data_IF_007863085271
#
_entry.id   IF_007863085271
#
_cell.length_a   1.000
_cell.length_b   1.000
_cell.length_c   1.000
_cell.angle_alpha   90.00
_cell.angle_beta   90.00
_cell.angle_gamma   90.00
#
_symmetry.space_group_name_H-M   'P 1'
#
loop_
_entity.id
_entity.type
_entity.pdbx_description
1 polymer ?
#
# COMPACT_ATOMS: atom_id res chain seq x y z
N UNK A 1 39.70 24.98 54.89
CA UNK A 1 38.97 25.96 54.01
C UNK A 1 39.51 24.45 52.98
N UNK A 2 38.24 23.84 52.85
CA UNK A 2 38.40 22.91 51.36
C UNK A 2 36.83 23.24 50.75
N UNK A 3 37.45 23.68 49.42
CA UNK A 3 36.92 23.52 48.25
C UNK A 3 35.50 22.36 47.26
N UNK A 4 34.70 22.79 47.52
CA UNK A 4 33.83 21.57 47.08
C UNK A 4 33.63 21.61 45.23
N UNK A 5 34.42 20.92 44.83
CA UNK A 5 34.17 21.57 43.36
C UNK A 5 32.58 20.77 42.79
N UNK A 6 32.20 21.50 42.49
CA UNK A 6 30.64 20.76 41.96
C UNK A 6 30.78 20.54 40.17
N UNK A 7 30.42 19.23 39.66
CA UNK A 7 30.65 18.94 38.53
C UNK A 7 29.14 18.92 37.92
N UNK A 8 28.71 19.90 37.36
CA UNK A 8 27.91 20.02 36.72
C UNK A 8 27.40 18.37 35.62
N UNK A 9 26.74 17.41 35.74
CA UNK A 9 26.26 16.59 34.13
C UNK A 9 25.92 17.61 33.39
N UNK A 10 25.77 17.53 32.08
CA UNK A 10 25.07 17.97 31.24
C UNK A 10 24.94 16.75 30.29
N UNK A 11 23.16 16.48 30.86
CA UNK A 11 22.50 15.54 30.19
C UNK A 11 22.09 15.97 28.84
N UNK A 12 22.59 15.55 27.75
CA UNK A 12 22.89 15.57 26.28
C UNK A 12 21.14 14.89 25.89
N UNK A 13 20.53 15.42 25.89
CA UNK A 13 19.08 14.43 25.44
C UNK A 13 18.69 14.77 24.19
N UNK A 14 19.53 13.26 23.61
CA UNK A 14 19.10 13.73 21.80
C UNK A 14 17.82 13.25 21.57
N UNK A 15 17.19 14.25 20.74
CA UNK A 15 16.25 14.47 19.98
C UNK A 15 16.24 13.66 18.81
N UNK A 16 15.65 12.42 18.80
CA UNK A 16 15.68 11.65 17.76
C UNK A 16 14.76 12.46 16.38
N UNK A 17 15.39 12.80 15.32
CA UNK A 17 14.86 13.68 14.17
C UNK A 17 14.25 12.65 13.93
N UNK A 18 12.58 13.24 13.13
CA UNK A 18 11.18 12.89 12.65
C UNK A 18 11.67 12.14 11.38
N UNK A 19 12.88 12.37 10.71
CA UNK A 19 13.79 11.60 9.31
C UNK A 19 13.83 10.43 9.47
N UNK A 20 14.24 9.36 10.92
CA UNK A 20 14.61 8.49 10.63
C UNK A 20 13.61 7.30 11.09
N UNK A 21 11.96 8.10 11.07
CA UNK A 21 11.08 7.23 11.78
C UNK A 21 10.47 7.07 10.12
N UNK A 22 10.65 8.22 9.39
CA UNK A 22 9.70 7.87 7.86
C UNK A 22 10.46 6.70 6.95
N UNK A 23 11.94 6.31 7.40
CA UNK A 23 12.96 4.89 7.02
C UNK A 23 12.18 3.57 7.49
N UNK A 24 11.73 4.01 8.48
CA UNK A 24 10.67 2.46 9.35
C UNK A 24 9.45 1.96 8.78
N UNK A 25 9.12 2.87 8.25
CA UNK A 25 7.15 2.58 7.82
C UNK A 25 7.66 1.37 6.55
N UNK A 26 8.58 1.73 5.62
CA UNK A 26 8.16 0.88 4.75
C UNK A 26 10.08 0.07 4.15
N UNK A 27 10.65 0.26 5.50
CA UNK A 27 11.82 -0.44 5.21
C UNK A 27 11.90 -1.77 4.67
N UNK A 28 12.69 -2.20 4.20
CA UNK A 28 12.39 -3.58 3.50
C UNK A 28 11.15 -4.39 3.23
N UNK A 29 10.36 -3.41 2.75
CA UNK A 29 9.14 -3.65 2.29
C UNK A 29 9.72 -4.12 0.48
N UNK A 30 8.81 -5.54 0.08
CA UNK A 30 8.83 -6.71 -0.52
C UNK A 30 7.56 -6.62 -1.23
N UNK A 31 6.96 -6.76 -2.60
CA UNK A 31 6.05 -7.01 -3.10
C UNK A 31 5.56 -8.37 -2.93
N UNK A 32 4.84 -9.01 -2.50
CA UNK A 32 4.34 -10.26 -2.40
C UNK A 32 4.85 -10.96 -4.05
N UNK A 33 5.36 -12.30 -3.58
CA UNK A 33 5.12 -13.56 -4.39
C UNK A 33 4.12 -13.23 -5.53
N UNK A 34 4.07 -13.49 -6.69
CA UNK A 34 2.90 -14.19 -7.31
C UNK A 34 2.13 -15.15 -6.46
N UNK A 35 0.78 -15.07 -6.89
CA UNK A 35 -0.37 -15.96 -6.52
C UNK A 35 -0.58 -15.09 -4.63
N UNK A 36 0.14 -14.08 -4.35
CA UNK A 36 -0.31 -13.34 -2.79
C UNK A 36 -1.08 -12.83 -3.16
N UNK A 37 -2.28 -13.00 -1.88
CA UNK A 37 -3.11 -12.02 -1.21
C UNK A 37 -3.70 -11.58 -0.54
N UNK A 38 -4.10 -10.63 -0.03
CA UNK A 38 -4.77 -9.92 1.23
C UNK A 38 -6.43 -9.81 0.74
N UNK A 39 -7.09 -9.95 1.57
CA UNK A 39 -8.40 -9.56 1.42
C UNK A 39 -8.90 -8.69 2.76
N UNK A 40 -9.36 -7.65 2.47
CA UNK A 40 -10.06 -6.58 3.59
C UNK A 40 -10.96 -6.02 3.49
N UNK A 41 -12.07 -6.27 4.76
CA UNK A 41 -13.27 -5.31 5.25
C UNK A 41 -12.66 -3.30 5.17
N UNK A 42 -13.00 -2.69 4.65
CA UNK A 42 -13.24 -1.48 4.37
C UNK A 42 -14.33 -0.81 4.94
N UNK A 43 -14.21 0.35 5.75
CA UNK A 43 -15.29 1.49 6.08
C UNK A 43 -14.90 2.67 5.79
N UNK A 44 -15.36 3.71 4.88
CA UNK A 44 -14.88 4.67 4.69
C UNK A 44 -16.40 6.07 4.55
N UNK A 45 -16.24 6.99 5.42
CA UNK A 45 -16.81 7.68 6.07
C UNK A 45 -18.33 7.02 6.18
N UNK A 46 -18.05 5.53 7.20
CA UNK A 46 -19.44 5.12 7.39
C UNK A 46 -19.84 3.97 6.28
N UNK A 47 -19.50 4.11 5.05
CA UNK A 47 -19.70 3.23 3.72
C UNK A 47 -18.75 1.83 3.79
N UNK A 48 -19.41 0.62 3.85
CA UNK A 48 -18.66 -0.24 3.89
C UNK A 48 -18.22 -0.79 2.71
N UNK A 49 -17.02 -1.56 1.85
CA UNK A 49 -16.28 -1.84 0.87
C UNK A 49 -15.57 -3.03 1.58
N UNK A 50 -15.03 -3.98 0.55
CA UNK A 50 -14.36 -4.65 0.66
C UNK A 50 -13.37 -4.84 -0.58
N UNK A 51 -12.17 -5.17 0.07
CA UNK A 51 -10.83 -4.89 -0.74
C UNK A 51 -9.99 -5.84 -0.79
N UNK A 52 -9.23 -6.27 -2.03
CA UNK A 52 -8.74 -7.67 -2.19
C UNK A 52 -7.60 -6.81 -3.24
N UNK A 53 -6.53 -7.17 -2.78
CA UNK A 53 -4.99 -6.98 -3.58
C UNK A 53 -4.23 -8.62 -3.55
N UNK A 54 -3.58 -8.69 -4.88
CA UNK A 54 -3.27 -9.98 -5.31
C UNK A 54 -2.18 -9.79 -6.19
N UNK A 55 -1.11 -10.33 -6.35
CA UNK A 55 0.14 -10.12 -6.83
C UNK A 55 -0.64 -11.47 -7.87
N UNK A 56 -0.55 -11.02 -9.60
CA UNK A 56 -1.36 -11.59 -10.24
C UNK A 56 -0.83 -12.64 -11.29
N UNK A 57 0.86 -11.77 -11.74
CA UNK A 57 1.97 -12.24 -12.39
C UNK A 57 2.90 -11.49 -12.17
N UNK A 58 3.74 -11.71 -13.40
CA UNK A 58 5.32 -10.97 -13.25
C UNK A 58 5.78 -11.17 -14.57
N UNK A 59 6.19 -10.07 -15.10
CA UNK A 59 7.12 -9.66 -16.66
C UNK A 59 8.24 -9.32 -16.62
N UNK A 60 9.39 -9.29 -17.43
CA UNK A 60 9.92 -8.52 -17.32
C UNK A 60 9.72 -7.30 -18.33
N UNK A 61 10.15 -5.78 -18.02
CA UNK A 61 10.33 -4.67 -18.81
C UNK A 61 11.56 -4.02 -19.09
N UNK A 62 12.25 -4.21 -20.57
CA UNK A 62 13.52 -3.37 -20.48
C UNK A 62 14.63 -3.65 -20.03
N UNK A 63 14.44 -5.26 -19.24
CA UNK A 63 15.39 -6.23 -18.42
C UNK A 63 15.08 -5.92 -16.75
N UNK A 64 13.78 -5.02 -16.63
CA UNK A 64 13.62 -4.66 -14.88
C UNK A 64 12.47 -5.79 -14.62
N UNK A 65 12.57 -6.92 -13.56
CA UNK A 65 11.22 -7.31 -13.42
C UNK A 65 9.97 -6.45 -12.88
N UNK A 66 8.86 -6.95 -13.26
CA UNK A 66 7.89 -6.12 -12.71
C UNK A 66 6.89 -7.02 -12.38
N UNK A 67 5.67 -6.50 -11.63
CA UNK A 67 4.68 -7.01 -11.12
C UNK A 67 3.33 -6.50 -11.67
N UNK A 68 2.33 -7.27 -11.73
CA UNK A 68 0.99 -7.05 -11.73
C UNK A 68 0.33 -7.42 -10.75
N UNK A 69 -0.06 -5.92 -10.00
CA UNK A 69 -0.49 -6.09 -8.61
C UNK A 69 -2.34 -5.53 -9.48
N UNK A 70 -2.83 -6.84 -8.81
CA UNK A 70 -4.17 -6.40 -9.10
C UNK A 70 -4.86 -5.61 -7.32
N UNK A 71 -5.97 -5.30 -7.46
CA UNK A 71 -6.76 -4.29 -6.53
C UNK A 71 -7.85 -4.87 -7.34
N UNK A 72 -8.63 -5.45 -6.43
CA UNK A 72 -10.12 -5.60 -6.48
C UNK A 72 -11.04 -4.71 -5.55
N UNK A 73 -12.40 -4.22 -5.83
CA UNK A 73 -12.94 -3.27 -4.29
C UNK A 73 -14.25 -3.26 -5.12
N UNK A 74 -15.45 -3.69 -4.11
CA UNK A 74 -16.67 -4.35 -4.05
C UNK A 74 -17.30 -3.47 -2.66
N UNK A 75 -18.47 -2.64 -3.37
CA UNK A 75 -18.86 -1.51 -1.93
C UNK A 75 -19.95 -1.27 -2.52
N UNK A 76 -19.96 -1.05 -4.01
CA UNK A 76 -20.93 -0.12 -5.01
C UNK A 76 -21.94 -1.27 -5.52
N UNK A 77 -22.77 -0.98 -6.29
CA UNK A 77 -23.56 -1.89 -7.34
C UNK A 77 -22.42 -2.77 -8.53
N UNK A 78 -21.30 -2.08 -8.46
CA UNK A 78 -20.84 -3.02 -8.81
C UNK A 78 -19.72 -3.16 -8.60
N UNK A 79 -18.80 -4.39 -9.01
CA UNK A 79 -16.99 -4.41 -8.37
C UNK A 79 -16.02 -3.95 -9.69
N UNK A 80 -15.05 -3.42 -8.93
CA UNK A 80 -14.40 -2.58 -9.61
C UNK A 80 -12.78 -3.38 -9.73
N UNK A 81 -12.18 -3.49 -10.93
CA UNK A 81 -10.86 -4.59 -10.91
C UNK A 81 -9.56 -3.49 -11.70
N UNK A 82 -8.91 -3.33 -10.76
CA UNK A 82 -7.59 -2.64 -11.36
C UNK A 82 -6.43 -3.26 -11.27
N UNK A 83 -5.71 -3.20 -12.07
CA UNK A 83 -4.08 -4.18 -12.46
C UNK A 83 -3.45 -3.21 -12.99
N UNK A 84 -2.53 -3.37 -12.20
CA UNK A 84 -1.11 -2.25 -12.29
C UNK A 84 0.20 -3.11 -12.57
N UNK A 85 1.09 -2.76 -13.64
CA UNK A 85 2.11 -3.25 -13.96
C UNK A 85 2.93 -2.26 -13.22
N UNK A 86 3.87 -2.70 -12.44
CA UNK A 86 4.79 -1.74 -11.58
C UNK A 86 5.79 -2.48 -10.86
N UNK A 87 7.12 -2.09 -10.40
CA UNK A 87 8.08 -2.52 -9.96
C UNK A 87 7.78 -3.27 -8.79
N UNK A 88 6.91 -3.20 -7.97
CA UNK A 88 6.73 -3.87 -6.51
C UNK A 88 7.14 -2.92 -5.46
N UNK A 89 7.97 -2.12 -5.76
CA UNK A 89 8.00 -0.81 -4.72
C UNK A 89 7.29 0.18 -4.48
N UNK A 90 6.32 0.10 -3.37
CA UNK A 90 5.65 1.52 -3.35
C UNK A 90 6.28 2.92 -3.51
N UNK A 91 7.29 2.98 -3.31
CA UNK A 91 8.28 4.66 -3.65
C UNK A 91 8.66 4.40 -5.12
N UNK A 92 8.56 3.97 -6.10
CA UNK A 92 8.32 3.52 -7.53
C UNK A 92 6.74 3.55 -8.47
N UNK A 93 6.12 3.56 -7.29
CA UNK A 93 4.61 3.50 -8.33
C UNK A 93 4.91 4.64 -8.99
N UNK A 94 5.48 5.64 -9.28
CA UNK A 94 6.03 6.99 -11.03
C UNK A 94 6.58 6.09 -11.98
N UNK A 95 6.78 4.54 -11.73
CA UNK A 95 7.36 3.88 -12.89
C UNK A 95 6.39 2.67 -13.06
N UNK A 96 4.90 3.37 -12.38
CA UNK A 96 3.97 1.86 -12.96
C UNK A 96 3.81 1.86 -14.77
N UNK A 97 3.96 0.87 -15.45
CA UNK A 97 4.26 1.07 -16.65
C UNK A 97 2.86 0.63 -17.68
N UNK A 98 1.82 -0.11 -16.69
CA UNK A 98 0.47 -0.41 -17.68
C UNK A 98 -0.90 -0.03 -16.45
N UNK A 99 -1.83 0.30 -17.17
CA UNK A 99 -2.85 0.03 -15.88
C UNK A 99 -4.17 -0.38 -16.94
N UNK A 100 -4.60 -1.76 -16.32
CA UNK A 100 -5.50 -2.05 -16.62
C UNK A 100 -7.36 -2.03 -16.08
N UNK A 101 -7.88 -1.56 -16.47
CA UNK A 101 -9.13 -1.81 -15.15
C UNK A 101 -10.82 -2.30 -16.15
N UNK A 102 -11.33 -2.61 -14.43
CA UNK A 102 -12.45 -3.28 -15.17
C UNK A 102 -13.55 -2.72 -14.67
N UNK A 103 -15.29 -2.54 -14.64
CA UNK A 103 -16.01 -2.36 -13.67
C UNK A 103 -17.86 -2.97 -14.35
N UNK A 104 -17.74 -3.40 -13.57
CA UNK A 104 -19.05 -4.67 -13.66
C UNK A 104 -18.51 -6.07 -14.93
N UNK A 105 -19.80 -6.03 -15.41
CA UNK A 105 -19.74 -6.82 -16.92
C UNK A 105 -19.23 -5.60 -18.19
N UNK A 106 -18.95 -4.77 -18.00
CA UNK A 106 -17.93 -3.92 -19.18
C UNK A 106 -16.93 -4.39 -19.65
N UNK A 107 -16.30 -4.48 -20.54
CA UNK A 107 -15.15 -4.79 -21.52
C UNK A 107 -13.89 -4.34 -20.17
N UNK A 108 -13.12 -5.35 -20.28
CA UNK A 108 -11.37 -4.38 -19.55
C UNK A 108 -10.98 -3.50 -20.82
N UNK A 109 -10.80 -2.27 -20.09
CA UNK A 109 -9.85 -1.33 -20.88
C UNK A 109 -8.39 -1.20 -20.32
N UNK A 110 -7.55 -0.67 -21.03
CA UNK A 110 -6.01 -0.80 -20.98
C UNK A 110 -5.78 1.09 -21.63
N UNK A 111 -5.15 1.62 -20.54
CA UNK A 111 -5.50 2.82 -20.47
C UNK A 111 -3.83 3.40 -21.37
N UNK A 112 -3.96 4.17 -22.00
CA UNK A 112 -2.94 4.32 -23.05
C UNK A 112 -1.50 5.39 -22.50
N UNK A 113 -0.53 5.06 -23.15
CA UNK A 113 0.63 6.16 -23.09
C UNK A 113 0.62 7.07 -22.23
N UNK A 114 0.06 7.94 -23.29
CA UNK A 114 -0.34 9.74 -22.91
C UNK A 114 -1.13 9.21 -21.08
N UNK A 115 -1.88 9.00 -20.69
CA UNK A 115 -2.82 8.71 -19.54
C UNK A 115 -1.98 8.28 -18.21
N UNK A 116 -1.18 7.08 -18.93
CA UNK A 116 -0.25 6.70 -18.07
C UNK A 116 0.87 7.58 -17.51
N UNK A 117 1.77 8.51 -18.40
CA UNK A 117 1.98 9.90 -18.28
C UNK A 117 1.86 10.44 -17.35
N UNK A 118 0.62 10.90 -17.23
CA UNK A 118 -0.68 11.45 -16.18
C UNK A 118 -0.65 11.30 -15.27
N UNK A 119 -0.69 9.48 -14.96
CA UNK A 119 -1.08 9.34 -13.73
C UNK A 119 0.54 9.66 -12.83
N UNK A 120 1.40 8.69 -13.81
CA UNK A 120 3.00 8.83 -13.27
C UNK A 120 3.17 10.13 -12.39
N UNK A 121 2.84 11.34 -13.48
CA UNK A 121 2.82 12.73 -12.55
C UNK A 121 2.12 13.22 -11.72
N UNK A 122 1.00 12.58 -11.55
CA UNK A 122 0.12 12.62 -9.89
C UNK A 122 0.43 12.05 -9.11
N UNK A 123 0.80 10.70 -9.36
CA UNK A 123 1.14 9.53 -8.35
C UNK A 123 2.84 10.04 -7.48
N UNK A 124 3.11 10.52 -8.61
CA UNK A 124 4.61 11.01 -8.02
C UNK A 124 4.59 12.45 -7.12
N UNK A 125 3.98 13.22 -7.36
CA UNK A 125 2.99 14.17 -6.77
C UNK A 125 2.29 14.51 -5.66
N UNK A 126 1.43 13.63 -5.43
CA UNK A 126 0.01 13.28 -4.57
C UNK A 126 0.09 12.21 -4.08
N UNK A 127 0.50 11.19 -4.49
CA UNK A 127 0.24 9.71 -4.12
C UNK A 127 0.11 9.28 -2.57
N UNK A 128 -0.97 9.00 -2.07
CA UNK A 128 -1.34 8.61 -0.49
C UNK A 128 -0.29 7.31 -0.14
N UNK A 129 0.34 6.80 -1.52
CA UNK A 129 1.16 5.78 -1.11
C UNK A 129 2.55 6.23 -1.21
N UNK A 130 3.53 7.14 -1.89
CA UNK A 130 4.24 7.89 -1.98
C UNK A 130 4.73 8.83 -0.87
N UNK A 131 3.31 9.24 -0.07
CA UNK A 131 3.00 10.11 1.33
C UNK A 131 2.97 9.01 2.29
N UNK A 132 2.49 7.85 2.14
CA UNK A 132 2.27 6.69 3.08
C UNK A 132 2.33 6.88 4.48
N UNK A 133 4.48 7.15 4.36
CA UNK A 133 5.44 7.10 5.81
C UNK A 133 5.51 8.70 6.08
N UNK A 134 4.63 9.78 5.55
CA UNK A 134 5.20 11.08 5.83
C UNK A 134 4.58 11.28 6.98
N UNK A 135 5.16 11.79 7.94
CA UNK A 135 4.61 11.88 9.55
C UNK A 135 4.23 10.70 10.48
N UNK A 136 4.52 9.52 9.82
CA UNK A 136 4.33 8.53 10.41
C UNK A 136 5.68 8.08 11.80
N UNK A 137 5.46 7.75 12.73
CA UNK A 137 6.35 7.05 13.62
C UNK A 137 5.58 5.98 13.97
N UNK A 138 6.56 5.08 14.19
CA UNK A 138 6.29 3.23 15.07
C UNK A 138 6.72 4.11 16.86
N UNK A 139 4.89 3.19 17.26
CA UNK A 139 4.91 3.41 18.53
C UNK A 139 5.63 2.67 19.12
N UNK A 140 5.27 1.36 18.55
CA UNK A 140 6.02 0.34 19.02
C UNK A 140 5.66 -1.73 18.51
N UNK A 141 5.14 -2.60 19.37
CA UNK A 141 4.97 -3.84 19.12
C UNK A 141 3.55 -3.86 19.61
N UNK A 142 2.46 -4.26 19.53
CA UNK A 142 1.42 -5.12 20.22
C UNK A 142 0.20 -6.00 19.59
N UNK A 143 -0.14 -6.48 20.33
CA UNK A 143 -1.25 -7.37 20.14
C UNK A 143 -2.63 -6.60 19.45
N UNK A 144 -2.86 -7.21 17.82
CA UNK A 144 -4.01 -6.76 17.64
C UNK A 144 -4.62 -7.84 17.43
N UNK A 145 -5.80 -8.15 17.03
CA UNK A 145 -6.89 -9.13 16.76
C UNK A 145 -7.68 -8.68 15.54
N UNK A 146 -8.24 -9.18 14.41
CA UNK A 146 -9.02 -8.98 13.45
C UNK A 146 -9.65 -9.87 13.06
N UNK A 147 -10.82 -10.08 11.84
CA UNK A 147 -11.34 -11.93 11.36
C UNK A 147 -10.29 -12.34 10.91
N UNK A 148 -8.99 -12.55 10.62
CA UNK A 148 -8.28 -12.84 9.91
C UNK A 148 -7.19 -13.85 10.62
N UNK A 149 -7.42 -13.17 12.43
CA UNK A 149 -7.24 -13.99 13.78
C UNK A 149 -6.27 -12.43 14.90
N UNK A 150 -5.33 -12.77 15.34
CA UNK A 150 -4.60 -12.30 16.20
C UNK A 150 -3.12 -12.28 15.52
N UNK A 151 -2.47 -11.27 15.94
CA UNK A 151 -1.23 -10.76 15.84
C UNK A 151 -0.49 -9.86 16.36
N UNK A 152 0.99 -10.29 16.58
CA UNK A 152 2.09 -9.28 17.15
C UNK A 152 2.42 -8.55 15.67
N UNK A 153 1.84 -7.03 16.00
CA UNK A 153 2.30 -6.32 14.74
C UNK A 153 3.17 -4.52 15.60
N UNK A 154 3.77 -4.33 14.69
CA UNK A 154 4.26 -2.95 14.75
C UNK A 154 3.28 -2.05 14.36
N UNK A 155 2.77 -1.34 15.19
CA UNK A 155 1.83 0.17 15.48
C UNK A 155 2.42 0.78 14.98
N UNK A 156 2.09 1.88 13.90
CA UNK A 156 2.83 3.51 13.51
C UNK A 156 1.19 4.28 13.62
N UNK A 157 1.62 5.79 14.10
CA UNK A 157 0.96 6.65 14.22
C UNK A 157 0.95 7.82 13.26
N UNK A 158 0.38 8.44 12.43
CA UNK A 158 0.58 9.08 11.19
C UNK A 158 -0.13 10.24 12.23
N UNK A 159 1.18 11.57 12.65
CA UNK A 159 -0.08 12.82 13.62
C UNK A 159 -0.16 13.63 12.94
N UNK A 160 0.07 13.38 11.52
CA UNK A 160 -0.49 14.30 10.12
C UNK A 160 -2.11 14.03 10.18
N UNK A 161 -2.37 12.92 9.94
CA UNK A 161 -3.94 12.30 9.56
C UNK A 161 -4.46 12.34 10.94
N UNK A 162 -3.70 11.59 12.31
CA UNK A 162 -5.09 11.21 13.25
C UNK A 162 -4.91 9.93 13.02
N UNK A 163 -4.15 8.88 12.62
CA UNK A 163 -4.50 7.41 12.27
C UNK A 163 -3.36 6.48 12.42
N UNK A 164 -3.85 5.63 12.63
CA UNK A 164 -2.57 4.49 13.19
C UNK A 164 -2.89 3.24 12.21
N UNK A 165 -1.83 2.40 12.36
CA UNK A 165 -1.49 1.15 11.11
C UNK A 165 -0.65 0.39 11.98
N UNK A 166 -1.40 -1.07 11.71
CA UNK A 166 -0.63 -2.22 12.27
C UNK A 166 -0.29 -3.19 10.87
N UNK A 167 1.01 -3.45 11.44
CA UNK A 167 2.08 -3.68 10.13
C UNK A 167 2.52 -4.85 10.77
N UNK A 168 2.76 -6.04 9.58
CA UNK A 168 3.16 -7.83 10.28
C UNK A 168 3.97 -8.02 9.17
N UNK A 169 5.35 -7.98 9.00
CA UNK A 169 6.23 -8.06 7.90
C UNK A 169 5.63 -9.84 7.09
N UNK A 170 5.77 -10.86 7.53
CA UNK A 170 5.34 -11.92 7.30
C UNK A 170 3.41 -12.09 6.42
N UNK A 171 2.54 -11.24 6.55
CA UNK A 171 1.48 -10.59 5.55
C UNK A 171 1.74 -10.32 4.25
N UNK A 172 1.07 -10.59 3.38
CA UNK A 172 1.06 -10.25 2.39
C UNK A 172 0.93 -8.88 2.34
N UNK A 173 1.19 -7.94 1.87
CA UNK A 173 0.96 -6.11 2.19
C UNK A 173 1.07 -6.10 3.21
N UNK A 174 1.41 -6.41 4.51
CA UNK A 174 1.82 -5.90 5.07
C UNK A 174 0.90 -5.52 6.25
N UNK A 175 0.07 -4.62 5.82
CA UNK A 175 -1.40 -3.98 6.85
C UNK A 175 -2.41 -5.33 7.06
N UNK A 176 -2.32 -5.23 8.53
CA UNK A 176 -3.11 -5.86 8.97
C UNK A 176 -4.39 -5.20 9.36
N UNK A 177 -4.05 -3.74 10.25
CA UNK A 177 -5.21 -3.21 9.97
C UNK A 177 -5.09 -1.09 10.40
N UNK A 178 -5.90 -0.90 9.94
CA UNK A 178 -5.75 0.44 9.69
C UNK A 178 -7.46 1.30 10.39
N UNK A 179 -6.60 2.36 11.22
CA UNK A 179 -7.56 3.08 11.54
C UNK A 179 -7.82 4.58 12.07
N UNK A 180 -8.52 5.29 10.92
CA UNK A 180 -8.33 6.97 11.38
C UNK A 180 -9.90 7.27 11.23
N UNK A 181 -10.06 8.70 11.52
CA UNK A 181 -11.11 9.26 11.85
C UNK A 181 -12.16 9.14 10.38
N UNK A 182 -11.69 8.62 9.49
CA UNK A 182 -13.19 8.80 7.95
C UNK A 182 -12.90 7.26 7.67
N UNK A 183 -12.03 6.39 8.23
CA UNK A 183 -11.74 5.40 7.69
C UNK A 183 -11.47 4.05 8.83
N UNK A 184 -11.48 3.21 8.53
CA UNK A 184 -11.09 1.45 9.05
C UNK A 184 -10.62 0.75 7.99
N UNK A 185 -10.32 -0.17 8.35
CA UNK A 185 -9.77 -1.05 7.40
C UNK A 185 -9.12 -2.05 8.03
N UNK A 186 -9.38 -3.34 8.04
CA UNK A 186 -9.13 -4.54 8.48
C UNK A 186 -8.98 -5.96 7.72
N UNK A 187 -7.98 -6.80 8.05
CA UNK A 187 -7.41 -7.89 7.13
C UNK A 187 -8.62 -8.81 7.29
N UNK A 188 -9.51 -9.61 6.43
CA UNK A 188 -10.50 -10.74 7.10
C UNK A 188 -9.73 -12.08 6.14
N UNK A 189 -8.84 -12.29 5.07
CA UNK A 189 -8.10 -13.31 4.75
C UNK A 189 -7.10 -12.67 4.28
N UNK A 190 -6.38 -13.73 3.90
CA UNK A 190 -4.88 -13.94 3.31
C UNK A 190 -4.57 -15.42 3.13
N UNK A 191 -3.58 -15.04 1.59
CA UNK A 191 -3.49 -17.01 0.96
C UNK A 191 -2.52 -16.38 -0.28
N UNK A 192 -2.77 -17.53 -0.99
CA UNK A 192 -1.66 -18.12 -1.74
C UNK A 192 -2.64 -18.63 -3.67
N UNK A 193 -2.20 -18.68 -4.40
CA UNK A 193 -3.18 -18.95 -5.69
C UNK A 193 -3.52 -17.75 -6.50
N UNK A 194 -3.77 -16.74 -5.84
CA UNK A 194 -4.19 -15.72 -6.53
C UNK A 194 -4.16 -15.91 -8.02
N UNK A 195 -4.90 -15.78 -8.90
CA UNK A 195 -5.24 -15.89 -10.78
C UNK A 195 -5.58 -14.34 -11.27
N UNK A 196 -5.35 -13.67 -12.15
CA UNK A 196 -5.94 -12.60 -12.58
C UNK A 196 -7.11 -12.53 -13.01
N UNK A 197 -8.58 -11.86 -12.14
CA UNK A 197 -9.96 -11.52 -12.31
C UNK A 197 -10.26 -11.04 -13.66
N UNK A 198 -9.47 -10.36 -14.44
CA UNK A 198 -9.55 -10.18 -16.01
C UNK A 198 -9.27 -11.21 -17.05
N UNK A 199 -9.63 -11.89 -17.43
CA UNK A 199 -9.57 -12.81 -18.20
C UNK A 199 -10.17 -13.12 -19.94
N UNK A 200 -10.16 -11.33 -19.96
CA UNK A 200 -10.35 -10.84 -21.43
C UNK A 200 -9.10 -10.33 -22.10
N UNK A 201 -8.75 -9.98 -23.19
CA UNK A 201 -8.00 -8.85 -23.85
C UNK A 201 -8.48 -7.81 -23.68
N UNK A 202 -7.75 -6.71 -22.64
CA UNK A 202 -8.38 -5.66 -23.04
C UNK A 202 -8.64 -4.36 -24.09
N UNK A 203 -9.42 -4.10 -24.35
CA UNK A 203 -9.25 -2.74 -25.24
C UNK A 203 -8.70 -1.74 -25.08
N UNK A 204 -7.87 -1.00 -26.30
CA UNK A 204 -7.56 0.27 -25.42
C UNK A 204 -8.36 1.11 -25.63
N UNK A 205 -8.50 2.22 -24.40
CA UNK A 205 -9.30 3.44 -23.76
C UNK A 205 -9.32 4.30 -24.74
N UNK A 206 -8.34 4.72 -26.15
CA UNK A 206 -8.41 5.71 -26.86
C UNK A 206 -8.76 4.67 -28.50
N UNK A 207 -9.60 3.97 -28.62
CA UNK A 207 -9.99 3.48 -30.28
C UNK A 207 -8.49 3.65 -31.00
N UNK A 208 -7.09 3.62 -30.54
CA UNK A 208 -5.94 3.35 -31.94
C UNK A 208 -6.07 1.89 -32.25
N UNK A 209 -6.22 1.73 -33.37
CA UNK A 209 -5.51 0.71 -34.28
C UNK A 209 -4.02 -0.20 -33.37
N UNK A 210 -4.29 -1.08 -32.28
CA UNK A 210 -3.21 -2.23 -32.10
C UNK A 210 -2.25 -2.27 -33.37
N UNK A 211 -1.28 -1.59 -33.22
CA UNK A 211 -0.02 -2.15 -34.01
C UNK A 211 0.66 -3.45 -33.60
#
# INVERSE_FOLDING_TARGET
>A
MHGVSLRSLLVLATLATPAAAQNECLKDYRMPAVGRWAEYQATFKGKPSTMRYAVVGEESREGAPMKWLEMRMAGGKDTSVYQMLTPGNPAEMDKIQEVVFKTGDKPAMKMGGAMIGMIRGQVGKNSALANLCEGVALVGEESVTVPAGTFQADRFHNDKHDSDAWMVRDQPFYLVKSLGKDHEIVLVASGDGAQSSITEEPQDMMGGPSK
#
